data_IF_678574462983
#
_entry.id   IF_678574462983
#
_cell.length_a   1.000
_cell.length_b   1.000
_cell.length_c   1.000
_cell.angle_alpha   90.00
_cell.angle_beta   90.00
_cell.angle_gamma   90.00
#
_symmetry.space_group_name_H-M   'P 1'
#
loop_
_entity.id
_entity.type
_entity.pdbx_description
1 polymer ?
#
# COMPACT_ATOMS: atom_id res chain seq x y z
N UNK A 1 8.37 9.08 -2.99
CA UNK A 1 7.28 8.29 -2.52
C UNK A 1 6.52 6.82 -3.45
N UNK A 2 5.80 5.91 -2.93
CA UNK A 2 5.71 4.42 -3.29
C UNK A 2 4.43 4.64 -2.82
N UNK A 3 3.16 3.71 -3.28
CA UNK A 3 2.11 2.90 -3.02
C UNK A 3 1.73 1.60 -3.54
N UNK A 4 2.21 0.43 -1.97
CA UNK A 4 1.74 -0.78 -2.83
C UNK A 4 0.21 -1.36 -1.87
N UNK A 5 -0.33 -1.81 -3.15
CA UNK A 5 -1.94 -2.20 -2.78
C UNK A 5 -2.09 -3.75 -3.01
N UNK A 6 -2.46 -4.57 -2.66
CA UNK A 6 -2.50 -6.32 -2.48
C UNK A 6 -3.51 -6.44 -1.21
N UNK A 7 -3.44 -7.74 -1.14
CA UNK A 7 -4.48 -8.63 -0.17
C UNK A 7 -4.62 -10.20 0.48
N UNK A 8 -4.98 -10.39 1.45
CA UNK A 8 -4.41 -11.84 1.79
C UNK A 8 -4.77 -13.36 0.95
N UNK A 9 -5.72 -12.77 -0.73
CA UNK A 9 -6.03 -13.82 -1.51
C UNK A 9 -5.56 -13.25 -3.20
N UNK A 10 -4.37 -12.50 -2.67
CA UNK A 10 -3.88 -11.92 -4.27
C UNK A 10 -2.62 -12.53 -4.22
N UNK A 11 -2.78 -13.89 -4.86
CA UNK A 11 -2.19 -14.80 -5.24
C UNK A 11 -1.07 -14.91 -6.87
N UNK A 12 -0.45 -15.28 -6.69
CA UNK A 12 0.54 -14.83 -8.25
C UNK A 12 -0.03 -16.01 -9.03
N UNK A 13 -0.13 -15.41 -10.36
CA UNK A 13 -0.26 -16.29 -11.55
C UNK A 13 0.53 -17.65 -11.54
N UNK A 14 2.00 -18.09 -10.78
CA UNK A 14 2.15 -18.98 -10.86
C UNK A 14 2.42 -19.70 -9.25
N UNK A 15 0.85 -19.48 -8.82
CA UNK A 15 0.38 -20.04 -7.43
C UNK A 15 1.30 -19.73 -6.05
N UNK A 16 1.95 -18.51 -6.11
CA UNK A 16 2.92 -17.71 -5.21
C UNK A 16 1.67 -17.40 -3.85
N UNK A 17 1.95 -17.58 -3.23
CA UNK A 17 1.22 -17.11 -1.57
C UNK A 17 1.09 -15.76 -1.62
N UNK A 18 0.18 -14.96 -1.25
CA UNK A 18 -0.40 -13.48 -1.19
C UNK A 18 1.20 -12.67 -0.49
N UNK A 19 1.42 -13.43 0.38
CA UNK A 19 2.72 -12.55 0.90
C UNK A 19 4.04 -12.10 0.28
N UNK A 20 3.75 -13.26 -0.95
CA UNK A 20 4.93 -12.56 -2.50
C UNK A 20 4.92 -11.43 -3.14
N UNK A 21 3.62 -10.49 -2.62
CA UNK A 21 3.11 -9.53 -2.77
C UNK A 21 3.47 -8.42 -2.30
N UNK A 22 4.26 -9.07 -1.01
CA UNK A 22 4.39 -7.63 0.08
C UNK A 22 5.74 -7.73 0.02
N UNK A 23 6.60 -8.45 -0.71
CA UNK A 23 8.23 -8.42 -1.22
C UNK A 23 8.11 -6.96 -1.28
N UNK A 24 7.50 -6.38 -2.59
CA UNK A 24 7.85 -5.38 -3.53
C UNK A 24 8.13 -3.98 -2.23
N UNK A 25 6.80 -3.88 -1.16
CA UNK A 25 7.25 -2.88 0.01
C UNK A 25 8.13 -3.31 0.83
N UNK A 26 8.47 -4.35 1.24
CA UNK A 26 9.33 -4.84 2.13
C UNK A 26 10.85 -5.04 1.41
N UNK A 27 10.96 -4.96 0.47
CA UNK A 27 12.08 -4.53 -0.53
C UNK A 27 12.20 -2.99 -0.94
N UNK A 28 11.00 -2.17 -1.06
CA UNK A 28 11.22 -0.84 -1.13
C UNK A 28 11.83 0.29 -0.23
N UNK A 29 12.24 1.46 -0.32
CA UNK A 29 12.83 2.67 0.01
C UNK A 29 12.25 3.06 1.88
N UNK A 30 12.89 2.59 2.49
CA UNK A 30 12.30 3.33 3.97
C UNK A 30 12.18 4.63 3.50
N UNK A 31 11.15 5.76 4.26
CA UNK A 31 10.57 6.64 4.74
C UNK A 31 9.60 6.75 3.43
N UNK A 32 9.55 6.71 2.50
CA UNK A 32 8.32 7.36 1.78
C UNK A 32 7.60 5.73 1.21
N UNK A 33 7.57 4.90 1.55
CA UNK A 33 6.76 3.72 0.68
C UNK A 33 5.51 2.97 2.06
N UNK A 34 4.42 3.53 1.24
CA UNK A 34 3.15 3.04 2.11
C UNK A 34 2.34 1.31 1.77
N UNK A 35 2.10 0.52 2.36
CA UNK A 35 1.59 -0.68 1.69
C UNK A 35 0.09 -1.02 2.56
N UNK A 36 -0.91 -0.88 1.42
CA UNK A 36 -2.06 -0.99 1.62
C UNK A 36 -2.76 -2.58 1.58
N UNK A 37 -3.13 -3.06 2.62
CA UNK A 37 -3.47 -4.64 2.58
C UNK A 37 -4.76 -5.10 3.04
N UNK A 38 -5.49 -5.15 1.74
CA UNK A 38 -6.93 -4.86 1.89
C UNK A 38 -7.71 -6.64 2.16
N UNK A 39 -7.93 -6.98 3.52
CA UNK A 39 -8.97 -8.11 3.73
C UNK A 39 -9.88 -8.69 2.29
N UNK A 40 -9.88 -10.01 2.09
CA UNK A 40 -10.50 -11.23 1.16
C UNK A 40 -10.16 -10.52 -0.39
N UNK A 41 -9.11 -9.48 -0.29
CA UNK A 41 -9.31 -8.95 -1.76
C UNK A 41 -8.49 -10.21 -2.46
N UNK A 42 -8.96 -10.23 -3.68
CA UNK A 42 -8.23 -11.38 -5.18
C UNK A 42 -7.65 -10.43 -5.83
N UNK A 43 -6.99 -11.23 -7.19
CA UNK A 43 -5.79 -10.99 -7.98
C UNK A 43 -6.45 -9.37 -8.72
N UNK A 44 -7.78 -9.24 -8.75
CA UNK A 44 -8.69 -8.03 -9.44
C UNK A 44 -9.46 -7.39 -8.69
N UNK A 45 -9.23 -7.45 -7.43
CA UNK A 45 -10.04 -6.86 -5.88
C UNK A 45 -11.47 -6.29 -6.44
N UNK A 46 -12.39 -7.30 -6.80
CA UNK A 46 -13.46 -7.02 -7.14
C UNK A 46 -14.04 -6.57 -8.29
N UNK A 47 -13.11 -7.08 -9.34
CA UNK A 47 -13.39 -6.08 -10.85
C UNK A 47 -12.92 -4.71 -10.96
N UNK A 48 -11.72 -4.38 -10.05
CA UNK A 48 -11.30 -2.69 -10.15
C UNK A 48 -10.99 -2.51 -11.84
N UNK A 49 -10.81 -3.50 -12.68
CA UNK A 49 -10.21 -3.27 -14.12
C UNK A 49 -12.13 -3.35 -15.11
N UNK A 50 -12.67 -3.15 -14.73
CA UNK A 50 -13.95 -3.29 -14.70
C UNK A 50 -14.60 -4.53 -15.77
N UNK A 51 -13.49 -5.73 -15.36
CA UNK A 51 -13.82 -6.97 -15.95
C UNK A 51 -14.02 -8.26 -14.39
N UNK A 52 -14.85 -8.34 -14.76
CA UNK A 52 -15.27 -10.19 -13.43
C UNK A 52 -15.11 -11.10 -14.57
N UNK A 53 -13.74 -11.59 -13.91
CA UNK A 53 -13.83 -13.43 -14.60
C UNK A 53 -14.82 -13.80 -14.19
N UNK A 54 -15.33 -15.25 -15.21
CA UNK A 54 -16.79 -15.98 -15.43
C UNK A 54 -16.12 -16.54 -13.49
N UNK A 55 -17.72 -16.27 -13.08
CA UNK A 55 -17.60 -16.76 -11.50
C UNK A 55 -17.16 -16.14 -10.57
N UNK A 56 -16.89 -15.22 -10.69
CA UNK A 56 -15.67 -14.24 -9.68
C UNK A 56 -16.54 -13.15 -9.39
N UNK A 57 -17.51 -12.66 -8.22
CA UNK A 57 -18.29 -11.31 -8.04
C UNK A 57 -17.57 -10.20 -7.80
N UNK A 58 -17.97 -9.63 -8.52
CA UNK A 58 -17.76 -7.97 -8.13
C UNK A 58 -18.05 -7.82 -6.39
N UNK A 59 -16.77 -6.77 -5.90
CA UNK A 59 -16.63 -6.34 -4.88
C UNK A 59 -16.22 -5.19 -4.71
N UNK A 60 -17.52 -4.59 -4.77
CA UNK A 60 -17.26 -3.35 -4.81
C UNK A 60 -16.37 -2.54 -3.54
N UNK A 61 -16.70 -3.02 -2.20
CA UNK A 61 -15.65 -2.48 -1.40
C UNK A 61 -14.57 -2.49 -1.94
N UNK A 62 -13.91 -3.30 -2.47
CA UNK A 62 -12.50 -3.37 -2.68
C UNK A 62 -12.16 -2.52 -3.75
N UNK A 63 -12.80 -1.98 -4.41
CA UNK A 63 -12.38 -1.04 -5.73
C UNK A 63 -12.54 -0.19 -5.29
N UNK A 64 -13.34 0.10 -4.06
CA UNK A 64 -13.74 1.79 -3.45
C UNK A 64 -12.26 1.83 -2.18
N UNK A 65 -11.75 0.67 -1.84
CA UNK A 65 -10.65 1.05 -1.12
C UNK A 65 -9.29 1.33 -1.65
N UNK A 66 -9.41 0.78 -3.18
CA UNK A 66 -8.23 1.07 -4.11
C UNK A 66 -8.18 2.55 -4.54
N UNK A 67 -9.83 2.96 -4.77
CA UNK A 67 -9.59 3.98 -5.20
C UNK A 67 -9.44 5.12 -4.15
N UNK A 68 -10.16 5.20 -2.54
CA UNK A 68 -9.39 6.05 -1.71
C UNK A 68 -8.35 5.78 -1.60
N UNK A 69 -7.35 5.08 -1.64
CA UNK A 69 -5.89 4.95 -1.11
C UNK A 69 -5.04 5.71 -2.17
N UNK A 70 -5.37 5.02 -3.59
CA UNK A 70 -4.75 6.12 -4.41
C UNK A 70 -5.47 7.40 -4.22
N UNK A 71 -6.45 7.95 -4.04
CA UNK A 71 -6.60 9.59 -4.23
C UNK A 71 -5.64 10.06 -2.68
N UNK A 72 -5.52 9.38 -1.58
CA UNK A 72 -5.21 10.00 -0.87
C UNK A 72 -3.51 10.06 -0.65
N UNK A 73 -3.34 9.08 -1.37
CA UNK A 73 -1.48 8.94 -2.00
C UNK A 73 -1.51 10.28 -2.98
N UNK A 74 -2.01 10.51 -3.64
CA UNK A 74 -1.60 11.23 -4.87
C UNK A 74 -1.89 13.30 -3.95
N UNK A 75 -3.42 13.13 -2.82
CA UNK A 75 -3.01 14.39 -2.25
C UNK A 75 -2.11 14.22 -1.40
N UNK A 76 -1.71 13.52 -0.53
CA UNK A 76 -0.70 13.45 0.21
C UNK A 76 0.63 13.96 -0.63
N UNK A 77 1.07 13.52 -1.76
CA UNK A 77 1.68 13.43 -2.86
C UNK A 77 2.44 14.81 -3.55
N UNK A 78 0.94 15.84 -3.89
CA UNK A 78 1.12 16.62 -4.09
C UNK A 78 0.82 17.77 -3.25
N UNK A 79 0.65 18.07 -1.80
CA UNK A 79 1.32 18.72 -0.99
C UNK A 79 2.75 18.28 -0.64
N UNK A 80 3.89 17.73 -0.85
CA UNK A 80 5.12 17.46 -0.31
C UNK A 80 5.24 16.67 1.35
N UNK A 81 3.77 16.11 1.51
CA UNK A 81 3.84 15.14 2.47
C UNK A 81 4.31 14.02 2.40
N UNK A 82 4.64 13.23 1.19
CA UNK A 82 5.03 12.24 1.30
C UNK A 82 6.67 11.92 1.57
N UNK A 83 7.30 12.37 1.71
CA UNK A 83 8.79 12.48 2.35
C UNK A 83 8.76 12.01 3.62
N UNK A 84 7.54 12.37 4.40
CA UNK A 84 7.29 11.16 5.57
C UNK A 84 6.25 10.70 5.48
N UNK A 85 6.70 9.08 6.02
CA UNK A 85 6.47 8.05 5.52
C UNK A 85 4.73 7.73 6.68
N UNK A 86 5.06 8.83 7.89
CA UNK A 86 3.89 8.47 9.36
C UNK A 86 3.09 9.71 8.59
N UNK A 87 2.97 11.01 7.78
CA UNK A 87 2.35 11.60 7.13
C UNK A 87 1.35 10.92 5.89
N UNK A 88 1.94 10.20 5.61
CA UNK A 88 1.28 9.56 4.04
C UNK A 88 0.37 8.55 4.61
N UNK A 89 1.23 7.93 5.60
CA UNK A 89 0.38 6.55 6.81
C UNK A 89 -0.91 7.12 7.03
N UNK A 90 -0.80 8.25 8.19
CA UNK A 90 -2.07 8.94 8.91
C UNK A 90 -3.02 9.28 7.52
N UNK A 91 -2.61 9.52 6.23
CA UNK A 91 -3.90 10.38 5.62
C UNK A 91 -4.37 9.08 4.97
N UNK A 92 -3.49 8.09 4.82
CA UNK A 92 -4.05 6.34 4.39
C UNK A 92 -5.27 6.23 5.03
N UNK A 93 -4.82 5.92 6.64
CA UNK A 93 -5.32 5.45 7.21
C UNK A 93 -6.89 6.59 7.64
N UNK A 94 -6.54 7.62 7.24
CA UNK A 94 -8.13 7.99 7.66
C UNK A 94 -8.60 8.49 6.12
N UNK A 95 -8.03 7.82 4.97
CA UNK A 95 -9.37 7.75 3.90
C UNK A 95 -9.67 6.50 4.20
N UNK A 96 -9.48 5.48 4.61
CA UNK A 96 -9.34 4.16 4.50
C UNK A 96 -10.26 3.66 6.10
N UNK A 97 -10.66 4.56 6.67
CA UNK A 97 -11.13 4.16 7.94
C UNK A 97 -12.41 3.53 7.83
N UNK A 98 -13.06 2.44 8.69
CA UNK A 98 -13.98 1.41 8.54
C UNK A 98 -14.01 0.46 7.19
N UNK A 99 -13.18 0.78 6.24
CA UNK A 99 -12.64 -0.23 5.45
C UNK A 99 -11.90 -1.39 6.13
N UNK A 100 -12.15 -2.56 5.32
CA UNK A 100 -11.44 -4.18 5.87
C UNK A 100 -9.81 -4.38 5.35
N UNK A 101 -9.18 -2.96 5.89
CA UNK A 101 -8.11 -2.74 5.23
C UNK A 101 -6.57 -2.69 6.43
N UNK A 102 -5.38 -2.87 6.07
CA UNK A 102 -4.31 -2.47 6.89
C UNK A 102 -3.48 -2.15 6.54
N UNK A 103 -3.09 -0.61 7.07
CA UNK A 103 -1.90 0.24 6.59
C UNK A 103 -0.53 0.12 6.65
N UNK A 104 0.65 -0.27 6.10
CA UNK A 104 2.02 -0.20 6.92
C UNK A 104 2.48 0.96 6.24
N UNK A 105 4.08 1.30 6.69
CA UNK A 105 4.89 2.14 6.37
C UNK A 105 5.75 1.56 6.86
N UNK A 106 7.12 1.98 5.79
CA UNK A 106 8.53 2.02 6.67
C UNK A 106 9.18 2.94 7.14
N UNK A 107 9.72 3.18 8.53
CA UNK A 107 10.17 4.50 8.79
C UNK A 107 11.89 4.32 8.20
N UNK A 108 12.10 5.40 7.68
CA UNK A 108 13.51 5.54 8.05
C UNK A 108 14.45 5.05 9.01
N UNK A 109 15.59 4.34 9.08
CA UNK A 109 15.91 4.12 10.52
C UNK A 109 17.08 5.25 10.19
N UNK A 110 16.95 6.28 11.50
CA UNK A 110 17.89 7.42 11.08
C UNK A 110 19.29 6.75 11.44
N UNK A 111 19.85 7.18 10.00
CA UNK A 111 21.07 7.20 10.35
C UNK A 111 22.07 7.75 11.66
N UNK A 112 22.39 6.98 11.97
CA UNK A 112 23.56 6.98 12.50
C UNK A 112 24.79 7.64 11.61
N UNK A 113 25.37 8.30 11.14
CA UNK A 113 26.10 8.71 10.52
C UNK A 113 26.74 10.12 11.66
N UNK A 114 27.29 9.46 12.97
CA UNK A 114 28.33 10.26 13.41
C UNK A 114 29.27 10.73 12.80
N UNK A 115 29.29 12.05 12.23
CA UNK A 115 30.75 12.70 12.56
C UNK A 115 32.22 11.78 12.52
N UNK A 116 32.54 11.55 11.79
CA UNK A 116 34.39 10.93 11.73
C UNK A 116 35.24 12.32 11.10
N UNK A 117 34.70 13.43 11.29
CA UNK A 117 35.43 14.79 11.12
C UNK A 117 37.05 15.25 12.28
N UNK A 118 37.56 13.99 12.28
CA UNK A 118 38.84 14.17 13.51
C UNK A 118 39.77 13.71 13.56
N UNK A 119 41.05 13.85 12.81
CA UNK A 119 42.20 13.34 12.18
C UNK A 119 43.13 13.72 11.35
#
# INVERSE_FOLDING_TARGET
PALTISGDRDRGSGGQPAEWRRHAFDLGHAGSHALVWIADAQHHFGGINGGTRRGQASVPEHVKAVQDATLAFWDAALRGDEQDAGALAAALEMALKGQRVKVEHRETEASEHADESGG
#
